data_IF_207367431533
#
_entry.id   IF_207367431533
#
_cell.length_a   1.000
_cell.length_b   1.000
_cell.length_c   1.000
_cell.angle_alpha   90.00
_cell.angle_beta   90.00
_cell.angle_gamma   90.00
#
_symmetry.space_group_name_H-M   'P 1'
#
loop_
_entity.id
_entity.type
_entity.pdbx_description
1 polymer ?
#
# COMPACT_ATOMS: atom_id res chain seq x y z
N UNK A 1 -4.40 -5.89 -19.01
CA UNK A 1 -3.81 -6.01 -17.90
C UNK A 1 -2.52 -5.67 -17.80
N UNK A 2 -2.07 -4.79 -16.49
CA UNK A 2 -0.55 -4.52 -16.11
C UNK A 2 -0.90 -5.54 -15.17
N UNK A 3 0.55 -5.79 -14.33
CA UNK A 3 0.80 -6.73 -13.49
C UNK A 3 2.48 -5.94 -12.92
N UNK A 4 2.54 -6.00 -11.68
CA UNK A 4 4.24 -5.85 -11.50
C UNK A 4 4.40 -5.90 -10.10
N UNK A 5 5.15 -6.93 -9.64
CA UNK A 5 5.67 -6.72 -8.25
C UNK A 5 6.88 -6.42 -7.81
N UNK A 6 6.92 -5.51 -6.47
CA UNK A 6 8.07 -5.04 -5.75
C UNK A 6 8.59 -6.06 -4.82
N UNK A 7 9.96 -6.63 -4.52
CA UNK A 7 10.13 -7.39 -3.54
C UNK A 7 11.35 -6.41 -2.81
N UNK A 8 11.12 -6.16 -1.34
CA UNK A 8 12.03 -5.90 -0.72
C UNK A 8 12.41 -6.22 0.69
N UNK A 9 13.51 -5.75 0.90
CA UNK A 9 13.50 -6.13 2.51
C UNK A 9 13.86 -4.65 3.53
N UNK A 10 12.90 -4.41 4.48
CA UNK A 10 12.89 -3.66 5.58
C UNK A 10 13.49 -4.16 6.75
N UNK A 11 14.41 -3.13 7.30
CA UNK A 11 15.00 -2.79 8.21
C UNK A 11 13.95 -2.86 9.46
N UNK A 12 12.89 -3.46 9.62
CA UNK A 12 12.03 -3.42 10.63
C UNK A 12 11.60 -4.88 10.46
N UNK A 13 11.03 -5.04 11.81
CA UNK A 13 10.55 -6.34 12.15
C UNK A 13 9.41 -6.33 11.63
N UNK A 14 9.02 -8.07 11.35
CA UNK A 14 8.05 -8.00 10.11
C UNK A 14 6.29 -7.86 11.33
N UNK A 15 6.05 -8.02 12.45
CA UNK A 15 5.47 -7.46 13.05
C UNK A 15 5.03 -5.80 12.70
N UNK A 16 6.32 -5.31 13.40
CA UNK A 16 5.94 -3.67 13.40
C UNK A 16 5.64 -3.47 11.90
N UNK A 17 6.73 -3.91 10.47
CA UNK A 17 6.10 -3.28 9.50
C UNK A 17 4.61 -3.69 9.11
N UNK A 18 4.59 -4.91 9.05
CA UNK A 18 2.65 -5.55 9.17
C UNK A 18 1.67 -4.47 10.26
N UNK A 19 2.22 -4.05 11.33
CA UNK A 19 0.83 -2.92 12.19
C UNK A 19 0.92 -1.63 10.93
N UNK A 20 2.37 -0.94 10.59
CA UNK A 20 2.15 -0.06 10.22
C UNK A 20 1.73 0.19 8.34
N UNK A 21 2.35 -0.86 7.94
CA UNK A 21 1.70 -0.54 6.30
C UNK A 21 0.08 -0.85 6.49
N UNK A 22 -0.70 -1.77 7.16
CA UNK A 22 -1.79 -2.67 7.34
C UNK A 22 -2.91 -1.05 8.03
N UNK A 23 -2.44 -0.24 8.67
CA UNK A 23 -3.09 0.47 9.52
C UNK A 23 -3.45 1.78 8.40
N UNK A 24 -4.98 1.84 7.88
CA UNK A 24 -5.07 3.15 6.71
C UNK A 24 -5.41 3.85 7.67
N UNK A 25 -5.87 4.01 9.14
CA UNK A 25 -5.90 5.01 9.82
C UNK A 25 -5.26 6.67 10.45
N UNK A 26 -4.07 5.97 10.41
CA UNK A 26 -2.75 6.90 10.27
C UNK A 26 -1.98 6.65 9.25
N UNK A 27 -0.70 8.15 9.55
CA UNK A 27 0.34 8.76 8.41
C UNK A 27 1.28 7.08 9.02
N UNK A 28 2.08 6.78 8.10
CA UNK A 28 3.35 5.96 7.82
C UNK A 28 4.19 6.85 8.47
N UNK A 29 4.23 8.20 8.16
CA UNK A 29 5.33 9.34 8.20
C UNK A 29 4.58 10.68 8.40
N UNK A 30 5.61 11.65 8.38
CA UNK A 30 5.09 12.80 8.66
C UNK A 30 5.33 13.49 7.16
N UNK A 31 5.76 13.11 6.34
CA UNK A 31 5.44 13.65 5.04
C UNK A 31 4.42 12.74 4.30
N UNK A 32 3.95 11.94 5.00
CA UNK A 32 2.10 11.19 3.92
C UNK A 32 1.34 11.45 4.65
N UNK A 33 0.39 12.66 3.78
CA UNK A 33 -1.01 12.86 4.48
C UNK A 33 -1.68 11.36 4.52
N UNK A 34 -2.62 11.44 5.38
CA UNK A 34 -4.21 10.44 5.48
C UNK A 34 -5.08 11.28 6.16
N UNK A 35 -5.99 11.00 5.41
CA UNK A 35 -7.43 11.41 6.23
C UNK A 35 -8.34 9.85 5.72
N UNK A 36 -8.94 9.47 6.97
CA UNK A 36 -9.68 8.65 6.89
C UNK A 36 -11.50 9.13 6.50
N UNK A 37 -11.66 8.73 4.97
CA UNK A 37 -13.19 8.74 4.93
C UNK A 37 -14.27 8.05 5.48
N UNK A 38 -13.66 6.58 5.27
CA UNK A 38 -14.70 5.80 5.98
C UNK A 38 -14.24 5.16 6.42
N UNK A 39 -14.59 4.81 7.98
CA UNK A 39 -13.92 3.42 9.14
C UNK A 39 -14.87 1.93 8.70
N UNK A 40 -13.94 1.37 8.66
CA UNK A 40 -13.90 -0.59 8.37
C UNK A 40 -14.38 -1.08 9.49
N UNK A 41 -14.87 -2.29 9.39
CA UNK A 41 -15.48 -3.47 10.29
C UNK A 41 -13.95 -3.42 11.55
N UNK A 42 -14.94 -3.20 12.50
CA UNK A 42 -13.25 -3.53 13.55
C UNK A 42 -13.52 -4.59 14.20
N UNK A 43 -14.30 -5.24 14.01
CA UNK A 43 -14.28 -7.49 13.65
C UNK A 43 -13.28 -7.92 12.89
N UNK A 44 -12.90 -7.42 11.54
CA UNK A 44 -12.05 -7.72 10.61
C UNK A 44 -10.78 -6.56 10.63
N UNK A 45 -10.67 -6.00 11.61
CA UNK A 45 -9.63 -5.30 11.61
C UNK A 45 -8.88 -4.38 10.74
N UNK A 46 -10.00 -3.34 10.43
CA UNK A 46 -10.51 -2.39 9.58
C UNK A 46 -11.05 -2.71 7.87
N UNK A 47 -11.25 -3.99 7.87
CA UNK A 47 -11.35 -4.38 6.31
C UNK A 47 -12.83 -3.05 5.97
N UNK A 48 -12.48 -2.52 5.12
CA UNK A 48 -13.24 -1.88 4.22
C UNK A 48 -13.18 -0.21 4.38
N UNK A 49 -12.23 0.05 5.02
CA UNK A 49 -11.65 1.18 5.66
C UNK A 49 -10.99 2.26 4.01
N UNK A 50 -11.84 3.60 4.00
CA UNK A 50 -11.34 4.31 3.14
C UNK A 50 -10.40 5.47 3.68
N UNK A 51 -9.70 5.31 2.76
CA UNK A 51 -9.02 6.59 3.27
C UNK A 51 -8.15 7.43 1.69
N UNK A 52 -8.47 8.67 2.09
CA UNK A 52 -7.34 9.52 1.34
C UNK A 52 -6.04 9.78 1.45
N UNK A 53 -5.33 9.16 0.63
CA UNK A 53 -3.58 9.60 0.96
C UNK A 53 -2.94 10.02 -0.06
N UNK A 54 -1.50 11.11 0.40
CA UNK A 54 -1.03 12.07 -0.47
C UNK A 54 0.22 11.48 -0.25
N UNK A 55 1.10 11.04 -1.26
CA UNK A 55 2.42 10.74 -1.37
C UNK A 55 3.16 11.58 -2.32
N UNK A 56 3.81 12.64 -2.10
CA UNK A 56 4.35 13.66 -2.71
C UNK A 56 3.34 14.47 -3.50
N UNK A 57 3.48 14.30 -4.89
CA UNK A 57 2.36 14.75 -5.77
C UNK A 57 0.99 13.69 -5.98
N UNK A 58 1.06 12.34 -5.71
CA UNK A 58 0.30 11.73 -5.91
C UNK A 58 -0.96 11.41 -4.95
N UNK A 59 -2.01 11.49 -5.27
CA UNK A 59 -3.19 11.74 -4.50
C UNK A 59 -4.13 10.68 -4.67
N UNK A 60 -4.76 9.41 -3.93
CA UNK A 60 -5.29 8.43 -4.58
C UNK A 60 -6.45 7.91 -2.93
N UNK A 61 -7.51 7.97 -3.34
CA UNK A 61 -8.26 7.07 -2.63
C UNK A 61 -8.53 5.97 -2.36
N UNK A 62 -8.30 5.04 -1.56
CA UNK A 62 -8.08 3.68 -1.34
C UNK A 62 -9.38 3.12 -0.46
N UNK A 63 -9.46 1.54 -0.56
CA UNK A 63 -10.23 1.12 0.76
C UNK A 63 -9.30 -0.08 0.76
N UNK A 64 -9.11 -0.84 1.97
CA UNK A 64 -8.68 -2.15 2.35
C UNK A 64 -9.71 -3.11 2.34
N UNK A 65 -9.14 -3.74 1.39
CA UNK A 65 -10.39 -4.93 0.98
C UNK A 65 -10.48 -6.06 2.12
N UNK A 66 -8.95 -6.71 2.40
CA UNK A 66 -9.34 -7.92 3.23
C UNK A 66 -7.85 -7.91 4.04
N UNK A 67 -7.50 -8.76 5.63
CA UNK A 67 -5.86 -8.78 6.20
C UNK A 67 -6.26 -10.19 6.80
N UNK A 68 -5.03 -10.73 6.23
CA UNK A 68 -4.57 -11.68 7.44
C UNK A 68 -3.52 -11.04 8.48
N UNK A 69 -3.73 -10.87 9.20
CA UNK A 69 -2.74 -10.53 10.55
C UNK A 69 -2.16 -11.77 10.36
N UNK A 70 -0.66 -11.66 10.75
CA UNK A 70 0.68 -10.50 10.74
C UNK A 70 0.78 -10.84 9.40
N UNK A 71 0.11 -11.13 8.28
CA UNK A 71 1.30 -11.97 7.33
C UNK A 71 0.47 -10.83 5.97
N UNK A 72 -0.47 -10.64 5.63
CA UNK A 72 -1.23 -9.85 4.52
C UNK A 72 -2.35 -9.15 4.39
N UNK A 73 -2.45 -8.80 3.43
CA UNK A 73 -3.63 -7.44 3.43
C UNK A 73 -3.55 -7.03 1.52
N UNK A 74 -4.85 -7.18 1.55
CA UNK A 74 -5.19 -6.51 0.13
C UNK A 74 -5.76 -5.05 0.26
N UNK A 75 -5.54 -4.58 -1.03
CA UNK A 75 -6.47 -2.83 -1.13
C UNK A 75 -6.58 -3.01 -2.49
N UNK A 76 -7.55 -1.72 -2.51
CA UNK A 76 -7.76 -1.23 -4.20
C UNK A 76 -7.60 0.13 -4.34
N UNK A 77 -7.88 0.92 -4.95
CA UNK A 77 -8.04 2.48 -5.66
C UNK A 77 -9.41 2.86 -6.01
N UNK A 78 -10.18 3.42 -5.45
CA UNK A 78 -11.62 4.07 -6.24
C UNK A 78 -11.24 5.07 -6.82
N UNK A 79 -10.01 5.98 -7.06
CA UNK A 79 -10.12 7.26 -7.45
C UNK A 79 -9.16 7.64 -7.72
N UNK A 80 -8.57 8.92 -8.05
CA UNK A 80 -7.15 9.32 -8.35
C UNK A 80 -6.19 8.97 -9.10
N UNK A 81 -6.22 7.82 -9.27
CA UNK A 81 -5.10 7.28 -10.51
C UNK A 81 -5.80 6.97 -11.71
N UNK A 82 -5.15 7.08 -13.00
CA UNK A 82 -5.45 6.91 -14.72
C UNK A 82 -5.29 5.19 -14.71
N UNK A 83 -5.90 4.93 -13.51
CA UNK A 83 -6.05 3.32 -13.75
C UNK A 83 -7.13 2.49 -13.19
N UNK A 84 -8.09 1.51 -13.62
CA UNK A 84 -8.72 1.16 -13.38
C UNK A 84 -8.56 -0.53 -12.71
N UNK A 85 -9.94 -0.77 -11.99
CA UNK A 85 -9.36 -2.35 -11.33
C UNK A 85 -8.56 -2.61 -11.05
N UNK A 86 -7.45 -1.62 -10.03
CA UNK A 86 -6.58 -1.69 -9.08
C UNK A 86 -6.46 -2.55 -8.23
N UNK A 87 -6.11 -3.49 -8.02
CA UNK A 87 -5.71 -4.69 -6.72
C UNK A 87 -4.71 -4.28 -6.55
N UNK A 88 -3.53 -4.50 -4.99
CA UNK A 88 -2.78 -4.63 -4.35
C UNK A 88 -2.61 -5.78 -3.20
N UNK A 89 -1.82 -6.78 -3.49
CA UNK A 89 -1.33 -7.79 -2.58
C UNK A 89 -0.14 -7.50 -1.87
N UNK A 90 -0.27 -7.29 -0.41
CA UNK A 90 1.33 -6.81 0.27
C UNK A 90 1.17 -8.12 1.63
N UNK A 91 2.47 -8.99 1.06
CA UNK A 91 2.71 -10.08 1.99
C UNK A 91 3.94 -9.42 2.91
N UNK A 92 4.26 -9.92 4.11
CA UNK A 92 5.09 -9.21 4.93
C UNK A 92 5.54 -10.78 5.63
N UNK A 93 7.04 -10.99 5.28
CA UNK A 93 7.60 -12.51 6.12
C UNK A 93 8.66 -12.11 6.82
N UNK A 94 9.20 -12.72 7.82
CA UNK A 94 10.04 -12.16 8.65
C UNK A 94 11.41 -12.81 8.16
N UNK A 95 12.33 -12.20 8.55
CA UNK A 95 13.54 -12.23 7.74
C UNK A 95 14.63 -12.31 8.53
N UNK A 96 14.87 -13.06 9.83
CA UNK A 96 15.66 -12.83 11.08
C UNK A 96 15.19 -11.96 11.88
N UNK A 97 15.54 -10.72 12.26
CA UNK A 97 15.16 -9.13 12.54
C UNK A 97 14.39 -8.26 11.85
N UNK A 98 14.66 -8.22 10.55
CA UNK A 98 14.05 -7.39 9.24
C UNK A 98 12.84 -8.25 8.77
N UNK A 99 12.38 -7.32 8.17
CA UNK A 99 11.07 -8.39 7.01
C UNK A 99 11.46 -8.02 5.19
N UNK A 100 10.40 -8.83 4.66
CA UNK A 100 10.59 -9.13 3.42
C UNK A 100 9.48 -8.43 2.78
N UNK A 101 9.27 -7.90 2.32
CA UNK A 101 7.82 -7.79 1.53
C UNK A 101 7.83 -7.68 0.36
N UNK A 102 6.61 -8.31 -0.15
CA UNK A 102 5.82 -8.62 -1.41
C UNK A 102 5.27 -7.63 -1.54
N UNK A 103 5.08 -7.13 -2.57
CA UNK A 103 4.00 -6.00 -2.84
C UNK A 103 3.51 -6.02 -4.58
N UNK A 104 2.68 -6.98 -4.92
CA UNK A 104 1.80 -7.12 -6.11
C UNK A 104 1.05 -6.51 -6.26
N UNK A 105 1.23 -6.18 -7.61
CA UNK A 105 -0.02 -5.17 -7.72
C UNK A 105 -0.78 -5.28 -9.43
N UNK A 106 -1.81 -5.23 -9.24
CA UNK A 106 -2.69 -5.83 -10.99
C UNK A 106 -3.41 -4.49 -11.09
N UNK A 107 -3.74 -3.89 -12.29
CA UNK A 107 -4.46 -3.45 -12.96
C UNK A 107 -4.91 -2.88 -14.23
N UNK A 108 -6.11 -2.27 -15.07
CA UNK A 108 -6.10 -1.97 -16.16
C UNK A 108 -5.94 -0.43 -16.58
N UNK A 109 -4.53 0.20 -17.43
CA UNK A 109 -4.65 1.41 -18.15
C UNK A 109 -6.19 2.14 -18.27
N UNK A 110 -6.33 3.17 -18.27
CA UNK A 110 -7.38 3.93 -18.72
C UNK A 110 -7.05 4.00 -19.90
N UNK A 111 -6.09 4.44 -20.61
CA UNK A 111 -5.61 4.85 -21.88
C UNK A 111 -5.15 3.32 -22.40
N UNK A 112 -5.28 2.62 -23.27
CA UNK A 112 -4.43 1.76 -23.38
C UNK A 112 -3.21 1.83 -23.77
N UNK A 113 -2.13 0.99 -23.88
CA UNK A 113 -0.80 1.30 -24.25
C UNK A 113 -0.31 2.00 -22.93
N UNK A 114 -1.03 2.50 -22.18
CA UNK A 114 0.17 3.57 -21.03
C UNK A 114 0.50 2.65 -19.57
N UNK A 115 0.28 1.20 -19.78
CA UNK A 115 0.24 0.57 -18.11
C UNK A 115 1.66 0.24 -17.85
N UNK A 116 2.82 0.65 -18.75
CA UNK A 116 4.28 0.72 -17.91
C UNK A 116 4.49 1.98 -17.33
N UNK A 117 3.93 2.90 -18.02
CA UNK A 117 4.09 4.36 -17.14
C UNK A 117 3.04 4.23 -15.94
N UNK A 118 1.88 3.96 -15.95
CA UNK A 118 1.52 3.42 -14.53
C UNK A 118 2.13 2.69 -13.76
N UNK A 119 3.01 1.91 -14.28
CA UNK A 119 3.32 0.92 -13.50
C UNK A 119 4.90 1.56 -13.04
N UNK A 120 5.30 2.39 -13.52
CA UNK A 120 6.46 2.84 -13.11
C UNK A 120 6.18 3.99 -11.84
N UNK A 121 5.27 4.72 -12.26
CA UNK A 121 4.81 5.51 -10.88
C UNK A 121 4.15 4.82 -9.85
N UNK A 122 3.66 3.54 -9.82
CA UNK A 122 3.01 3.32 -8.99
C UNK A 122 4.57 2.46 -7.97
N UNK A 123 5.51 2.08 -8.59
CA UNK A 123 6.82 1.65 -8.26
C UNK A 123 7.20 2.63 -7.71
N UNK A 124 7.33 4.11 -8.39
CA UNK A 124 8.53 4.93 -7.32
C UNK A 124 7.29 5.32 -6.05
N UNK A 125 6.36 5.40 -6.03
CA UNK A 125 5.33 5.84 -4.92
C UNK A 125 5.09 4.62 -3.87
N UNK A 126 4.75 3.55 -4.37
CA UNK A 126 5.33 2.25 -3.27
C UNK A 126 6.78 2.50 -2.78
N UNK A 127 7.67 2.62 -3.61
CA UNK A 127 9.46 2.88 -2.76
C UNK A 127 9.06 3.87 -1.82
N UNK A 128 8.49 4.86 -2.11
CA UNK A 128 8.41 6.14 -1.28
C UNK A 128 8.11 6.19 0.13
N UNK A 129 6.89 5.78 -0.27
CA UNK A 129 6.13 5.08 0.92
C UNK A 129 7.32 4.43 1.87
N UNK A 130 7.75 2.92 1.88
CA UNK A 130 8.45 2.19 1.93
C UNK A 130 9.85 3.14 2.62
N UNK A 131 10.51 3.69 1.81
CA UNK A 131 11.50 4.38 2.39
C UNK A 131 11.14 5.26 3.59
N UNK A 132 10.27 6.03 3.43
CA UNK A 132 9.57 7.14 4.73
C UNK A 132 9.39 6.39 5.78
N UNK A 133 8.34 5.50 5.40
CA UNK A 133 8.28 4.20 6.88
C UNK A 133 9.39 4.00 7.68
N UNK A 134 10.14 3.20 6.88
CA UNK A 134 11.80 2.86 7.17
C UNK A 134 12.69 3.84 8.15
N UNK A 135 12.46 5.33 7.59
CA UNK A 135 13.55 6.13 8.11
C UNK A 135 12.67 6.55 9.62
N UNK A 136 11.40 6.65 9.53
CA UNK A 136 10.73 7.38 10.22
C UNK A 136 10.82 6.14 11.85
N UNK A 137 10.61 4.83 11.45
CA UNK A 137 10.42 3.44 12.32
C UNK A 137 11.91 3.11 12.59
N UNK A 138 12.64 2.93 12.15
CA UNK A 138 13.79 2.18 12.10
C UNK A 138 14.60 2.66 13.46
#
# INVERSE_FOLDING_TARGET
MTTFTITRELDLPSEKAFAIISDFTRSPSPNISVKVEEKGDPETNGSGTIRDITIGKVRVRERLESLTPPNSFTYSILSGAPMKDYLGNVAIAPQEDKSLVRWNVKFTPKIPGTGWLGAIVSKKTINRLLDEMEMVNR
#
